data_IF_204181337914
#
_entry.id   IF_204181337914
#
_cell.length_a   1.000
_cell.length_b   1.000
_cell.length_c   1.000
_cell.angle_alpha   90.00
_cell.angle_beta   90.00
_cell.angle_gamma   90.00
#
_symmetry.space_group_name_H-M   'P 1'
#
loop_
_entity.id
_entity.type
_entity.pdbx_description
1 polymer ?
#
# COMPACT_ATOMS: atom_id res chain seq x y z
N UNK A 1 9.30 21.79 5.64
CA UNK A 1 7.84 20.96 6.38
C UNK A 1 7.30 20.78 5.01
N UNK A 2 6.66 19.69 5.61
CA UNK A 2 6.02 19.02 4.39
C UNK A 2 4.50 20.15 4.11
N UNK A 3 4.13 19.97 2.45
CA UNK A 3 3.45 21.66 2.41
C UNK A 3 2.05 20.80 3.27
N UNK A 4 1.59 21.85 3.59
CA UNK A 4 0.26 21.53 4.95
C UNK A 4 -1.05 20.13 4.37
N UNK A 5 -0.84 20.94 2.75
CA UNK A 5 -1.26 19.87 2.03
C UNK A 5 -1.33 18.21 1.60
N UNK A 6 -0.36 17.87 1.76
CA UNK A 6 -0.05 16.38 2.02
C UNK A 6 0.04 15.64 3.18
N UNK A 7 -0.29 16.70 3.87
CA UNK A 7 -0.54 16.27 5.52
C UNK A 7 -2.21 15.73 5.69
N UNK A 8 -2.71 16.98 4.71
CA UNK A 8 -4.34 16.33 4.99
C UNK A 8 -4.30 15.48 4.22
N UNK A 9 -3.99 15.62 2.83
CA UNK A 9 -4.41 14.21 2.08
C UNK A 9 -4.14 13.03 3.02
N UNK A 10 -3.06 13.18 3.21
CA UNK A 10 -1.88 11.66 3.91
C UNK A 10 -3.25 11.17 4.92
N UNK A 11 -4.09 12.04 5.54
CA UNK A 11 -5.05 11.89 7.09
C UNK A 11 -6.39 11.48 5.83
N UNK A 12 -6.72 12.10 4.92
CA UNK A 12 -7.83 11.90 4.34
C UNK A 12 -8.05 10.66 3.80
N UNK A 13 -6.73 10.04 2.98
CA UNK A 13 -6.34 8.25 2.83
C UNK A 13 -6.67 7.40 4.05
N UNK A 14 -5.90 8.07 4.84
CA UNK A 14 -5.79 7.24 6.31
C UNK A 14 -7.21 6.56 6.89
N UNK A 15 -8.50 7.96 6.56
CA UNK A 15 -9.00 7.90 7.20
C UNK A 15 -10.45 6.97 6.37
N UNK A 16 -9.98 6.90 5.01
CA UNK A 16 -11.08 6.43 4.62
C UNK A 16 -10.38 4.62 4.73
N UNK A 17 -9.43 4.21 4.54
CA UNK A 17 -7.95 3.25 4.54
C UNK A 17 -8.97 2.62 5.34
N UNK A 18 -8.96 3.25 7.41
CA UNK A 18 -10.04 2.77 8.61
C UNK A 18 -11.61 2.37 8.07
N UNK A 19 -11.62 3.50 7.42
CA UNK A 19 -13.32 3.48 7.09
C UNK A 19 -13.41 1.65 6.30
N UNK A 20 -12.32 1.62 5.19
CA UNK A 20 -12.77 0.40 4.70
C UNK A 20 -12.41 -1.28 5.03
N UNK A 21 -11.21 -0.78 6.63
CA UNK A 21 -11.29 -1.91 7.27
C UNK A 21 -12.44 -2.43 7.50
N UNK A 22 -12.40 -1.09 8.29
CA UNK A 22 -14.52 -1.56 9.31
C UNK A 22 -15.65 -2.30 8.38
N UNK A 23 -15.82 -1.80 7.08
CA UNK A 23 -16.90 -2.02 6.44
C UNK A 23 -16.53 -3.30 5.96
N UNK A 24 -15.23 -4.10 5.92
CA UNK A 24 -14.87 -5.71 5.43
C UNK A 24 -15.27 -6.59 7.11
N UNK A 25 -14.08 -6.16 8.06
CA UNK A 25 -14.51 -6.91 9.14
C UNK A 25 -15.03 -5.72 10.34
N UNK A 26 -16.11 -5.74 10.87
CA UNK A 26 -15.93 -4.72 12.41
C UNK A 26 -15.19 -5.42 13.31
N UNK A 27 -15.57 -6.94 13.93
CA UNK A 27 -15.59 -7.60 14.46
C UNK A 27 -14.04 -7.81 14.88
N UNK A 28 -13.09 -8.42 13.98
CA UNK A 28 -12.09 -8.47 13.86
C UNK A 28 -11.28 -7.42 13.97
N UNK A 29 -11.25 -6.11 13.40
CA UNK A 29 -10.89 -4.84 13.61
C UNK A 29 -10.56 -4.30 15.09
N UNK A 30 -12.17 -4.50 15.94
CA UNK A 30 -12.25 -4.67 17.54
C UNK A 30 -11.25 -4.99 17.85
N UNK A 31 -11.39 -6.23 17.80
CA UNK A 31 -10.36 -7.58 18.61
C UNK A 31 -9.23 -6.96 18.28
N UNK A 32 -8.74 -6.77 17.21
CA UNK A 32 -7.20 -5.79 17.12
C UNK A 32 -6.93 -4.69 17.90
N UNK A 33 -7.83 -3.76 17.77
CA UNK A 33 -7.76 -2.55 18.47
C UNK A 33 -8.23 -2.47 19.87
N UNK A 34 -8.20 -4.03 20.61
CA UNK A 34 -8.39 -3.98 22.07
C UNK A 34 -6.90 -5.01 22.26
N UNK A 35 -6.71 -5.81 21.83
CA UNK A 35 -4.84 -6.43 21.60
C UNK A 35 -4.15 -5.22 21.73
N UNK A 36 -4.59 -4.23 20.80
CA UNK A 36 -3.37 -3.37 20.98
C UNK A 36 -3.11 -2.22 21.63
N UNK A 37 -3.93 -1.98 22.43
CA UNK A 37 -4.43 -1.15 23.92
C UNK A 37 -3.89 -2.03 25.24
N UNK A 38 -4.05 -3.49 24.90
CA UNK A 38 -3.52 -4.45 26.22
C UNK A 38 -2.17 -4.37 25.82
N UNK A 39 -1.47 -4.59 25.13
CA UNK A 39 0.08 -4.71 24.49
C UNK A 39 0.73 -3.41 24.81
N UNK A 40 -0.03 -2.16 24.70
CA UNK A 40 0.44 -0.95 24.99
C UNK A 40 0.59 -0.92 26.09
N UNK A 41 -0.47 -1.50 27.51
CA UNK A 41 -0.59 -0.63 28.91
C UNK A 41 0.40 -2.18 29.92
N UNK A 42 0.68 -3.03 28.64
CA UNK A 42 1.36 -4.51 29.63
C UNK A 42 2.66 -4.05 29.72
N UNK A 43 3.66 -3.32 29.28
CA UNK A 43 4.93 -2.80 29.49
C UNK A 43 4.66 -1.53 31.23
N UNK A 44 3.99 -0.41 31.27
CA UNK A 44 3.64 0.35 31.94
C UNK A 44 3.59 -0.71 33.12
N UNK A 45 2.48 -1.70 33.55
CA UNK A 45 2.37 -2.70 34.37
C UNK A 45 3.41 -3.49 34.88
N UNK A 46 4.32 -3.57 34.11
CA UNK A 46 5.33 -4.54 34.20
C UNK A 46 6.28 -3.76 34.90
N UNK A 47 6.89 -2.43 34.24
CA UNK A 47 7.67 -1.59 34.83
C UNK A 47 7.23 -1.45 36.71
N UNK A 48 5.91 -0.54 36.53
CA UNK A 48 5.62 -0.36 37.88
C UNK A 48 5.06 -1.80 38.92
N UNK A 49 5.10 -2.91 38.34
CA UNK A 49 5.75 -4.55 39.17
C UNK A 49 6.79 -4.28 39.99
N UNK A 50 7.76 -4.39 38.40
CA UNK A 50 9.51 -4.26 39.22
C UNK A 50 9.78 -3.69 40.42
N UNK A 51 9.13 -2.10 39.86
CA UNK A 51 9.67 -0.90 40.92
C UNK A 51 8.90 -1.26 42.22
N UNK A 52 7.70 -1.97 42.57
CA UNK A 52 6.89 -2.61 43.62
C UNK A 52 8.16 -3.21 44.16
N UNK A 53 8.17 -4.39 43.76
CA UNK A 53 9.01 -5.41 44.25
C UNK A 53 10.59 -5.15 44.49
N UNK A 54 11.33 -4.03 43.82
CA UNK A 54 12.22 -3.50 44.27
C UNK A 54 12.13 -2.71 45.63
N UNK A 55 11.17 -2.28 45.69
CA UNK A 55 11.29 -1.00 47.23
C UNK A 55 10.77 -1.84 47.76
N UNK A 56 10.14 -3.04 48.11
CA UNK A 56 9.51 -4.35 48.54
C UNK A 56 10.81 -4.93 49.03
N UNK A 57 11.84 -5.32 48.53
CA UNK A 57 12.96 -6.19 49.06
C UNK A 57 13.82 -5.37 49.49
N UNK A 58 13.78 -3.16 49.02
CA UNK A 58 14.75 -2.22 49.96
C UNK A 58 14.63 -2.30 51.54
N UNK A 59 13.17 -2.19 51.38
CA UNK A 59 12.26 -2.25 53.05
C UNK A 59 12.37 -3.67 53.90
N UNK A 60 12.50 -4.71 53.27
CA UNK A 60 12.62 -6.19 53.60
C UNK A 60 14.24 -6.01 54.16
N UNK A 61 15.37 -5.75 53.60
CA UNK A 61 16.74 -5.70 54.01
C UNK A 61 17.17 -4.78 55.07
N UNK A 62 16.51 -3.85 54.96
CA UNK A 62 16.15 -2.52 56.25
C UNK A 62 15.66 -2.17 57.32
N UNK A 63 14.22 -3.07 56.96
CA UNK A 63 13.57 -3.16 58.00
C UNK A 63 13.10 -4.51 59.01
N UNK A 64 13.80 -5.32 58.41
CA UNK A 64 13.45 -7.29 58.78
C UNK A 64 12.13 -7.47 58.82
N UNK A 65 10.99 -6.78 57.80
CA UNK A 65 9.63 -7.76 58.18
C UNK A 65 9.58 -8.49 57.19
N UNK A 66 8.55 -9.41 57.69
CA UNK A 66 8.26 -10.32 57.09
C UNK A 66 7.56 -10.02 55.97
N UNK A 67 7.85 -10.30 54.73
CA UNK A 67 7.79 -9.72 53.38
C UNK A 67 6.62 -11.03 52.28
N UNK A 68 6.90 -11.82 52.50
CA UNK A 68 6.56 -13.37 52.17
C UNK A 68 5.08 -13.31 51.08
N UNK A 69 4.34 -12.70 51.84
CA UNK A 69 2.62 -12.76 51.09
C UNK A 69 2.54 -11.70 50.25
N UNK A 70 3.33 -10.24 50.33
CA UNK A 70 3.23 -9.21 49.39
C UNK A 70 4.15 -9.47 48.20
N UNK A 71 5.29 -10.30 48.33
CA UNK A 71 6.33 -10.70 47.39
C UNK A 71 5.67 -11.66 46.99
N UNK A 72 4.86 -12.65 46.92
CA UNK A 72 4.16 -13.88 46.01
C UNK A 72 3.04 -13.10 45.35
N UNK A 73 2.32 -12.17 45.42
CA UNK A 73 1.52 -11.43 45.09
C UNK A 73 1.59 -10.68 43.58
N UNK A 74 2.72 -9.55 43.99
CA UNK A 74 3.38 -9.20 43.40
C UNK A 74 4.72 -9.80 42.09
N UNK A 75 5.05 -10.85 42.29
CA UNK A 75 5.86 -11.87 41.32
C UNK A 75 4.36 -12.70 40.74
N UNK A 76 3.92 -13.08 41.14
CA UNK A 76 2.26 -13.82 40.51
C UNK A 76 2.11 -12.53 39.45
N UNK A 77 1.42 -11.00 39.78
CA UNK A 77 1.40 -10.43 38.64
C UNK A 77 2.20 -9.99 38.08
N UNK A 78 3.77 -9.49 38.17
CA UNK A 78 4.30 -9.64 37.51
C UNK A 78 4.71 -10.86 36.18
N UNK A 79 4.85 -12.15 36.53
CA UNK A 79 4.58 -13.10 35.79
C UNK A 79 3.26 -13.11 34.91
N UNK A 80 2.27 -12.71 35.15
CA UNK A 80 0.96 -12.95 34.61
C UNK A 80 0.71 -11.49 33.42
N UNK A 81 2.00 -10.14 33.94
CA UNK A 81 1.70 -9.01 32.86
C UNK A 81 3.41 -9.55 31.95
N UNK A 82 4.18 -10.41 31.96
CA UNK A 82 5.12 -10.99 31.25
C UNK A 82 4.02 -11.81 30.42
N UNK A 83 3.44 -12.96 30.32
CA UNK A 83 3.06 -14.03 30.26
C UNK A 83 2.01 -12.94 28.96
N UNK A 84 1.00 -11.96 29.38
CA UNK A 84 0.36 -11.27 28.51
C UNK A 84 0.85 -10.63 27.47
N UNK A 85 2.28 -9.97 27.50
CA UNK A 85 3.27 -9.20 26.68
C UNK A 85 3.76 -10.59 26.06
N UNK A 86 3.77 -11.77 26.27
CA UNK A 86 4.45 -12.98 25.55
C UNK A 86 3.51 -13.35 24.72
N UNK A 87 2.54 -13.60 24.82
CA UNK A 87 1.57 -14.67 24.62
C UNK A 87 0.41 -14.13 23.75
N UNK A 88 0.08 -12.47 23.58
CA UNK A 88 -0.84 -11.70 23.07
C UNK A 88 -0.14 -11.33 21.39
N UNK A 89 1.43 -11.37 21.23
CA UNK A 89 1.93 -11.48 19.99
C UNK A 89 1.19 -12.02 18.46
N UNK A 90 1.46 -13.48 18.86
CA UNK A 90 1.16 -14.25 18.30
C UNK A 90 -0.59 -14.15 17.68
N UNK A 91 -0.95 -14.10 18.70
CA UNK A 91 -2.76 -13.92 18.41
C UNK A 91 -3.34 -12.46 17.97
N UNK A 92 -1.90 -11.54 17.57
CA UNK A 92 -2.58 -10.29 16.76
C UNK A 92 -1.90 -10.60 15.69
N UNK A 93 -1.25 -11.39 15.23
CA UNK A 93 -0.36 -11.98 13.94
C UNK A 93 -1.39 -12.71 13.51
N UNK A 94 -1.98 -13.70 14.03
CA UNK A 94 -3.42 -14.42 13.51
C UNK A 94 -4.10 -13.56 13.05
N UNK A 95 -4.91 -12.60 13.81
CA UNK A 95 -6.04 -11.71 13.60
C UNK A 95 -5.59 -11.02 12.12
N UNK A 96 -4.57 -10.26 12.30
CA UNK A 96 -3.71 -9.58 11.12
C UNK A 96 -3.57 -10.71 9.74
N UNK A 97 -3.19 -11.86 9.60
CA UNK A 97 -3.25 -12.75 8.81
C UNK A 97 -4.85 -12.78 8.24
N UNK A 98 -5.77 -13.49 8.71
CA UNK A 98 -7.00 -13.00 8.59
C UNK A 98 -7.51 -11.82 8.59
N UNK A 99 -7.37 -11.18 8.83
CA UNK A 99 -7.99 -9.57 7.96
C UNK A 99 -7.03 -9.38 6.93
N UNK A 100 -6.13 -9.76 6.88
CA UNK A 100 -5.54 -9.30 5.46
C UNK A 100 -5.85 -10.15 4.42
N UNK A 101 -6.06 -11.78 4.54
CA UNK A 101 -6.31 -12.72 3.47
C UNK A 101 -7.73 -12.01 3.05
N UNK A 102 -8.47 -11.75 3.76
CA UNK A 102 -10.15 -11.25 3.78
C UNK A 102 -9.87 -9.91 3.07
N UNK A 103 -9.18 -8.78 3.35
CA UNK A 103 -9.20 -7.86 2.61
C UNK A 103 -8.48 -7.61 1.30
N UNK A 104 -7.15 -8.65 1.28
CA UNK A 104 -6.56 -8.68 -0.06
C UNK A 104 -7.73 -9.98 -1.09
N UNK A 105 -8.60 -10.44 -0.51
CA UNK A 105 -9.81 -10.83 -1.51
C UNK A 105 -11.16 -9.80 -1.92
N UNK A 106 -11.42 -8.90 -1.19
CA UNK A 106 -12.06 -8.10 -1.24
C UNK A 106 -11.67 -6.75 -1.86
N UNK A 107 -10.12 -6.33 -1.84
CA UNK A 107 -9.64 -5.48 -2.91
C UNK A 107 -9.54 -6.19 -4.41
N UNK A 108 -9.34 -7.11 -4.33
CA UNK A 108 -9.13 -7.95 -6.01
C UNK A 108 -10.27 -8.16 -6.20
N UNK A 109 -11.48 -8.13 -5.46
CA UNK A 109 -12.70 -8.34 -6.29
C UNK A 109 -13.27 -6.73 -6.45
N UNK A 110 -12.87 -5.92 -5.90
CA UNK A 110 -13.26 -4.61 -6.30
C UNK A 110 -12.70 -4.12 -7.37
N UNK A 111 -11.22 -4.36 -7.36
CA UNK A 111 -10.42 -3.82 -8.68
C UNK A 111 -10.92 -4.59 -9.87
N UNK A 112 -11.73 -5.94 -10.18
CA UNK A 112 -12.13 -6.90 -10.87
C UNK A 112 -13.42 -6.48 -11.20
N UNK A 113 -14.21 -6.36 -10.21
CA UNK A 113 -15.33 -5.65 -10.55
C UNK A 113 -15.38 -4.16 -11.27
N UNK A 114 -14.68 -3.21 -10.71
CA UNK A 114 -13.93 -1.79 -11.68
C UNK A 114 -14.01 -1.97 -13.08
N UNK A 115 -12.59 -2.94 -12.87
CA UNK A 115 -12.34 -2.99 -14.25
C UNK A 115 -13.38 -4.06 -15.48
N UNK A 116 -14.52 -4.59 -14.93
CA UNK A 116 -15.30 -4.61 -15.79
C UNK A 116 -16.80 -3.84 -15.72
N UNK A 117 -15.96 -2.43 -15.22
CA UNK A 117 -17.28 -1.03 -15.64
C UNK A 117 -17.05 -0.72 -16.86
N UNK A 118 -15.17 -1.22 -17.03
CA UNK A 118 -14.69 -0.31 -18.59
C UNK A 118 -15.49 -1.34 -19.42
N UNK A 119 -15.82 -1.19 -20.60
CA UNK A 119 -16.95 -1.48 -21.62
C UNK A 119 -16.04 -1.47 -22.84
N UNK A 120 -15.19 -0.50 -22.77
CA UNK A 120 -14.06 0.09 -24.28
C UNK A 120 -12.74 -0.75 -23.59
N UNK A 121 -12.40 -0.95 -25.18
CA UNK A 121 -10.91 -1.41 -25.05
C UNK A 121 -9.89 -0.14 -25.12
N UNK A 122 -10.53 1.17 -25.18
CA UNK A 122 -9.86 2.38 -24.69
C UNK A 122 -8.40 2.18 -23.27
N UNK A 123 -9.47 2.52 -22.39
CA UNK A 123 -8.74 1.99 -21.08
C UNK A 123 -7.71 1.42 -21.07
N UNK A 124 -7.91 -0.43 -21.60
CA UNK A 124 -6.51 -1.00 -21.25
C UNK A 124 -5.71 -1.24 -22.43
N UNK A 125 -5.94 -0.34 -23.45
CA UNK A 125 -4.66 -0.26 -24.32
C UNK A 125 -3.99 1.13 -23.92
N UNK A 126 -4.31 1.54 -22.95
CA UNK A 126 -3.46 2.95 -22.56
C UNK A 126 -2.61 2.72 -21.28
N UNK A 127 -1.88 2.84 -21.78
CA UNK A 127 -0.14 2.51 -21.01
C UNK A 127 -0.26 2.94 -19.66
N UNK A 128 -0.79 4.29 -19.30
CA UNK A 128 -0.83 4.60 -18.21
C UNK A 128 -2.14 4.07 -17.05
N UNK A 129 -2.90 3.69 -17.73
CA UNK A 129 -4.17 2.95 -17.13
C UNK A 129 -3.66 1.59 -16.73
N UNK A 130 -3.24 0.97 -17.60
CA UNK A 130 -3.12 -0.48 -17.38
C UNK A 130 -1.62 -1.05 -16.72
N UNK A 131 -0.17 0.08 -16.74
CA UNK A 131 0.65 -0.13 -15.65
C UNK A 131 -0.16 0.35 -14.35
N UNK A 132 -0.95 1.43 -14.14
CA UNK A 132 -1.11 1.21 -12.53
C UNK A 132 -2.23 0.33 -12.70
N UNK A 133 -3.44 -0.15 -12.83
CA UNK A 133 -3.96 -1.58 -12.58
C UNK A 133 -3.25 -2.79 -12.52
N UNK A 134 -2.08 -2.64 -13.38
CA UNK A 134 -0.69 -3.99 -12.78
C UNK A 134 -0.26 -4.12 -11.90
N UNK A 135 0.19 -2.92 -11.31
CA UNK A 135 0.78 -2.22 -10.22
C UNK A 135 -0.41 -2.46 -8.78
N UNK A 136 -1.51 -2.12 -8.80
CA UNK A 136 -2.21 -2.34 -8.09
C UNK A 136 -2.77 -3.71 -7.74
N UNK A 137 -2.59 -4.71 -9.19
CA UNK A 137 -3.03 -5.88 -8.81
C UNK A 137 -1.59 -6.77 -7.98
N UNK A 138 -0.71 -6.22 -8.64
CA UNK A 138 0.78 -6.69 -7.84
C UNK A 138 1.13 -6.57 -6.29
N UNK A 139 0.30 -5.13 -5.98
CA UNK A 139 0.59 -4.96 -4.78
C UNK A 139 -0.58 -4.95 -3.71
N UNK A 140 -1.50 -5.20 -4.03
CA UNK A 140 -2.84 -6.21 -3.63
C UNK A 140 -2.44 -7.50 -2.35
N UNK A 141 -1.59 -7.73 -2.80
CA UNK A 141 -1.33 -9.03 -2.05
C UNK A 141 -0.59 -8.74 -0.08
N UNK A 142 0.30 -7.23 -0.29
CA UNK A 142 1.15 -7.05 0.41
C UNK A 142 1.13 -5.51 1.10
N UNK A 143 0.32 -4.89 0.48
CA UNK A 143 0.52 -3.19 0.88
C UNK A 143 -0.65 -3.03 1.97
N UNK A 144 -1.97 -4.08 1.71
CA UNK A 144 -3.21 -3.88 2.53
C UNK A 144 -2.74 -4.62 3.97
N UNK A 145 -1.85 -5.65 3.70
CA UNK A 145 -1.06 -6.35 5.37
C UNK A 145 -0.07 -5.05 6.02
N UNK A 146 0.76 -4.56 5.18
CA UNK A 146 1.46 -3.04 5.26
C UNK A 146 0.69 -2.26 5.95
N UNK A 147 -0.87 -1.46 5.41
CA UNK A 147 -1.43 -0.61 6.45
C UNK A 147 -1.91 -1.29 7.66
N UNK A 148 -2.71 -2.66 8.07
CA UNK A 148 -2.99 -3.50 9.03
C UNK A 148 -2.08 -3.10 9.95
N UNK A 149 -0.40 -3.66 9.38
CA UNK A 149 0.30 -3.74 10.84
C UNK A 149 0.94 -2.26 11.21
N UNK A 150 0.96 -1.72 9.86
CA UNK A 150 1.20 -0.35 10.37
C UNK A 150 0.43 0.43 11.04
N UNK A 151 -0.81 0.42 10.76
CA UNK A 151 -1.96 1.19 11.65
C UNK A 151 -1.88 0.51 13.12
N UNK A 152 -1.47 -0.80 13.19
CA UNK A 152 -1.92 -1.53 14.72
C UNK A 152 -0.38 -1.27 15.62
N UNK A 153 0.49 -1.23 14.54
CA UNK A 153 1.97 -1.17 15.65
C UNK A 153 1.89 0.50 16.21
N UNK A 154 1.14 1.88 14.62
CA UNK A 154 1.24 2.67 15.60
C UNK A 154 0.18 2.87 16.95
N UNK A 155 -0.82 2.26 16.64
CA UNK A 155 -1.79 2.02 18.00
C UNK A 155 -0.79 1.70 19.01
N UNK A 156 -0.63 0.73 18.96
CA UNK A 156 -0.07 0.04 20.14
C UNK A 156 1.16 0.91 20.91
N UNK A 157 2.23 1.73 19.59
CA UNK A 157 3.86 2.48 20.27
C UNK A 157 3.12 3.60 20.93
N UNK A 158 1.83 4.36 20.22
CA UNK A 158 1.35 5.83 20.96
C UNK A 158 0.66 5.14 22.08
N UNK A 159 -0.36 3.93 22.38
CA UNK A 159 -0.49 3.32 23.86
C UNK A 159 0.60 3.52 24.93
N UNK A 160 1.74 2.75 24.46
CA UNK A 160 3.49 2.32 25.46
C UNK A 160 3.47 3.79 25.66
N UNK A 161 3.63 4.84 24.85
CA UNK A 161 4.56 6.18 24.99
C UNK A 161 3.55 6.86 26.05
N UNK A 162 2.00 6.34 25.75
CA UNK A 162 0.99 7.42 26.79
C UNK A 162 1.16 7.19 28.26
N UNK A 163 1.02 5.68 28.45
CA UNK A 163 1.28 4.90 29.68
C UNK A 163 2.38 4.92 30.34
N UNK A 164 3.84 4.46 29.33
CA UNK A 164 5.19 5.11 29.97
C UNK A 164 5.63 6.97 30.42
N UNK A 165 4.64 7.52 29.55
CA UNK A 165 4.88 9.15 29.78
C UNK A 165 4.33 9.51 31.59
N UNK A 166 3.06 8.60 31.58
CA UNK A 166 2.19 8.93 32.80
C UNK A 166 2.81 8.12 34.14
N UNK A 167 3.62 6.90 33.76
CA UNK A 167 4.58 6.41 35.30
C UNK A 167 5.82 7.62 35.16
N UNK A 168 6.15 8.08 34.33
CA UNK A 168 7.52 9.28 34.16
C UNK A 168 7.10 10.26 35.25
N UNK A 169 5.66 10.64 34.51
CA UNK A 169 5.02 11.58 35.52
C UNK A 169 4.95 11.46 36.67
N UNK A 170 5.28 10.52 37.51
CA UNK A 170 5.30 9.85 38.76
C UNK A 170 6.90 10.62 39.92
N UNK A 171 7.39 10.64 39.05
CA UNK A 171 9.06 10.76 39.36
C UNK A 171 9.28 12.20 38.93
N UNK A 172 8.62 13.07 38.09
CA UNK A 172 8.75 14.69 37.67
C UNK A 172 7.69 15.01 36.29
N UNK A 173 6.88 15.83 36.63
CA UNK A 173 5.90 16.42 35.34
C UNK A 173 6.74 16.35 33.87
N UNK A 174 7.89 16.90 34.33
CA UNK A 174 9.05 17.80 33.65
C UNK A 174 9.86 16.72 32.90
N UNK A 175 9.95 15.63 32.94
CA UNK A 175 10.33 14.54 32.30
C UNK A 175 10.17 13.94 31.48
N UNK A 176 8.94 13.24 30.96
CA UNK A 176 8.45 13.10 29.56
C UNK A 176 8.25 14.46 28.67
N UNK A 177 8.42 15.32 29.47
CA UNK A 177 8.11 16.76 28.46
C UNK A 177 9.25 17.08 27.61
N UNK A 178 10.15 16.74 28.92
CA UNK A 178 12.13 17.11 28.30
C UNK A 178 12.25 16.01 27.33
N UNK A 179 12.26 14.59 28.08
CA UNK A 179 12.21 13.75 26.69
C UNK A 179 11.95 13.71 25.61
N UNK A 180 10.47 14.42 25.62
CA UNK A 180 9.71 14.19 23.69
C UNK A 180 9.90 15.55 23.19
N UNK A 181 10.76 16.71 24.16
CA UNK A 181 11.50 17.38 23.16
C UNK A 181 12.90 17.45 22.52
N UNK A 182 13.44 16.54 23.20
CA UNK A 182 14.97 16.08 23.04
C UNK A 182 14.56 14.82 21.92
N UNK A 183 13.66 13.86 21.72
CA UNK A 183 13.41 13.14 20.63
C UNK A 183 12.57 13.37 19.79
N UNK A 184 11.98 14.46 19.51
CA UNK A 184 11.76 15.35 18.10
C UNK A 184 12.59 15.94 16.77
N UNK A 185 13.84 16.04 17.48
CA UNK A 185 14.80 16.12 16.46
C UNK A 185 14.72 15.54 15.56
N UNK A 186 14.89 14.06 16.76
CA UNK A 186 15.45 12.79 15.77
C UNK A 186 14.64 11.65 15.20
N UNK A 187 13.36 12.24 16.03
CA UNK A 187 12.30 11.52 14.78
C UNK A 187 11.67 12.74 13.51
N UNK A 188 12.30 13.91 13.98
CA UNK A 188 12.12 14.89 12.08
C UNK A 188 13.16 14.77 11.59
N UNK A 189 14.42 14.13 11.60
CA UNK A 189 15.81 13.78 10.72
C UNK A 189 15.38 12.47 10.28
N UNK A 190 14.90 11.59 11.43
CA UNK A 190 14.26 10.17 10.67
C UNK A 190 13.61 10.09 9.29
N UNK A 191 12.12 11.06 9.86
CA UNK A 191 11.17 11.44 8.81
C UNK A 191 11.43 12.06 7.32
N UNK A 192 12.27 12.73 7.97
CA UNK A 192 12.76 13.84 6.40
C UNK A 192 13.59 12.68 5.65
N UNK A 193 14.54 12.43 5.79
CA UNK A 193 15.38 11.69 5.50
C UNK A 193 15.05 10.21 4.64
N UNK A 194 13.60 9.81 5.23
CA UNK A 194 12.88 8.86 4.43
C UNK A 194 12.01 9.70 3.83
N UNK A 195 11.46 10.52 4.03
CA UNK A 195 10.56 11.17 2.61
C UNK A 195 11.99 11.42 1.29
N UNK A 196 13.32 12.30 1.72
CA UNK A 196 14.19 12.11 0.48
C UNK A 196 14.15 10.82 0.11
N UNK A 197 14.51 9.73 1.00
CA UNK A 197 15.09 8.39 0.58
C UNK A 197 13.60 7.79 -0.59
N UNK A 198 12.37 7.98 -0.29
CA UNK A 198 11.20 8.27 -1.26
C UNK A 198 11.57 9.03 -2.41
N UNK A 199 11.84 10.29 -2.70
CA UNK A 199 11.86 11.20 -3.15
C UNK A 199 12.56 10.89 -4.20
N UNK A 200 14.16 9.77 -3.45
CA UNK A 200 14.92 9.53 -5.02
C UNK A 200 14.61 7.64 -5.25
N UNK A 201 13.71 7.28 -4.53
CA UNK A 201 13.45 5.98 -5.23
C UNK A 201 12.61 6.49 -6.14
N UNK A 202 11.31 7.04 -5.92
CA UNK A 202 10.82 7.85 -7.22
C UNK A 202 11.28 8.15 -8.58
N UNK A 203 12.26 9.56 -8.09
CA UNK A 203 13.02 10.08 -9.07
C UNK A 203 13.62 8.77 -10.08
N UNK A 204 14.05 7.74 -9.45
CA UNK A 204 14.64 7.07 -9.93
C UNK A 204 14.38 5.43 -10.18
N UNK A 205 12.79 5.61 -10.27
CA UNK A 205 11.92 4.48 -10.61
C UNK A 205 12.60 3.63 -11.84
N UNK A 206 12.80 4.83 -13.15
CA UNK A 206 13.17 4.49 -13.94
C UNK A 206 14.51 3.59 -13.92
N UNK A 207 15.59 3.27 -13.33
CA UNK A 207 16.55 2.16 -13.09
C UNK A 207 16.18 1.10 -12.55
N UNK A 208 14.84 1.42 -11.15
CA UNK A 208 14.48 0.25 -10.94
C UNK A 208 14.20 -0.73 -11.77
N UNK A 209 12.97 0.17 -12.73
CA UNK A 209 12.29 -0.83 -13.73
C UNK A 209 13.13 -1.32 -14.67
N UNK A 210 13.89 -0.35 -14.59
CA UNK A 210 15.54 -1.29 -15.96
C UNK A 210 16.19 -2.53 -15.55
N UNK A 211 16.14 -2.41 -14.21
CA UNK A 211 16.99 -3.69 -13.54
C UNK A 211 16.12 -4.96 -13.45
N UNK A 212 14.55 -4.38 -13.37
CA UNK A 212 13.52 -5.35 -13.16
C UNK A 212 13.77 -5.88 -14.56
N UNK A 213 13.60 -5.05 -15.87
CA UNK A 213 13.05 -5.42 -16.96
C UNK A 213 14.68 -6.33 -17.33
N UNK A 214 15.45 -6.13 -17.34
CA UNK A 214 16.94 -6.50 -17.60
C UNK A 214 17.60 -8.02 -17.01
N UNK A 215 16.47 -8.00 -15.70
CA UNK A 215 16.56 -9.50 -15.14
C UNK A 215 15.28 -10.38 -15.80
N UNK A 216 14.27 -9.89 -16.01
CA UNK A 216 12.98 -10.69 -16.64
C UNK A 216 13.49 -11.22 -18.08
N UNK A 217 14.62 -10.06 -18.93
CA UNK A 217 14.60 -10.62 -19.93
C UNK A 217 15.52 -11.95 -19.93
N UNK A 218 16.26 -11.68 -18.99
CA UNK A 218 17.43 -13.51 -18.73
C UNK A 218 16.67 -14.43 -17.95
N UNK A 219 15.54 -14.30 -17.27
CA UNK A 219 15.25 -15.21 -16.09
C UNK A 219 13.57 -15.81 -16.30
N UNK A 220 13.39 -14.91 -17.64
CA UNK A 220 12.09 -15.58 -18.02
C UNK A 220 12.39 -16.33 -19.30
N UNK A 221 11.29 -17.18 -19.79
CA UNK A 221 11.42 -18.00 -20.93
C UNK A 221 11.02 -16.81 -22.00
N UNK A 222 10.23 -15.95 -22.01
CA UNK A 222 9.87 -15.04 -23.21
C UNK A 222 10.94 -14.94 -24.27
N UNK A 223 12.12 -14.77 -23.54
CA UNK A 223 12.86 -14.15 -24.41
C UNK A 223 14.56 -15.42 -24.97
N UNK A 224 14.21 -16.65 -23.95
CA UNK A 224 15.05 -17.38 -23.56
C UNK A 224 15.52 -17.23 -25.46
N UNK A 225 14.76 -17.95 -25.94
CA UNK A 225 15.21 -18.73 -27.43
C UNK A 225 16.57 -17.24 -28.39
N UNK A 226 16.04 -16.19 -28.14
CA UNK A 226 17.02 -15.06 -28.60
C UNK A 226 17.89 -14.44 -27.86
N UNK A 227 18.49 -14.87 -26.57
CA UNK A 227 19.00 -14.13 -25.98
C UNK A 227 20.31 -15.46 -25.19
N UNK A 228 20.23 -17.14 -26.25
CA UNK A 228 20.74 -17.46 -26.32
C UNK A 228 21.42 -17.73 -27.70
N UNK A 229 20.57 -17.72 -28.94
CA UNK A 229 20.98 -18.05 -29.95
C UNK A 229 21.95 -16.88 -30.51
N UNK A 230 21.18 -14.88 -30.10
CA UNK A 230 22.75 -14.46 -29.96
C UNK A 230 23.17 -13.94 -29.16
N UNK A 231 23.67 -15.20 -28.55
CA UNK A 231 24.96 -14.81 -27.20
C UNK A 231 24.28 -13.25 -26.29
N UNK A 232 23.11 -12.90 -26.04
CA UNK A 232 23.05 -11.08 -25.17
C UNK A 232 23.37 -11.61 -24.33
N UNK A 233 23.76 -12.75 -23.09
CA UNK A 233 23.65 -13.11 -22.07
C UNK A 233 24.54 -11.83 -21.04
N UNK A 234 25.76 -11.49 -21.69
CA UNK A 234 26.91 -11.47 -20.54
C UNK A 234 26.48 -9.41 -21.07
N UNK A 235 25.67 -9.02 -22.38
CA UNK A 235 25.53 -8.10 -22.68
C UNK A 235 24.23 -7.05 -21.59
N UNK A 236 23.46 -8.17 -21.54
CA UNK A 236 22.03 -7.64 -20.48
C UNK A 236 22.75 -7.54 -19.34
N UNK A 237 23.43 -8.96 -18.71
CA UNK A 237 24.30 -9.07 -17.24
C UNK A 237 25.13 -7.04 -17.08
N UNK A 238 25.64 -6.74 -17.99
CA UNK A 238 26.51 -5.65 -17.96
C UNK A 238 25.64 -4.01 -17.71
N UNK A 239 24.25 -4.27 -18.54
CA UNK A 239 23.45 -3.37 -18.63
C UNK A 239 22.22 -3.29 -16.91
N UNK A 240 22.23 -4.43 -16.47
CA UNK A 240 22.19 -4.61 -15.00
C UNK A 240 22.56 -4.04 -14.15
N UNK A 241 24.12 -4.26 -14.25
CA UNK A 241 25.07 -4.01 -13.45
C UNK A 241 25.49 -2.55 -13.27
N UNK A 242 25.73 -1.75 -14.78
CA UNK A 242 25.27 -0.29 -14.39
C UNK A 242 24.33 0.43 -13.74
N UNK A 243 23.19 -0.11 -14.24
CA UNK A 243 22.01 0.68 -13.35
C UNK A 243 21.71 0.07 -11.74
N UNK A 244 22.19 -1.04 -11.84
CA UNK A 244 22.32 -1.06 -10.24
C UNK A 244 23.87 -0.29 -9.48
N UNK A 245 24.44 -0.30 -10.02
CA UNK A 245 25.74 0.59 -9.33
C UNK A 245 25.30 2.27 -9.37
N UNK A 246 24.95 2.84 -10.35
CA UNK A 246 23.95 4.24 -9.97
C UNK A 246 22.94 3.88 -8.92
N UNK A 247 22.01 3.43 -8.82
CA UNK A 247 21.01 2.99 -8.06
C UNK A 247 21.74 3.03 -6.43
N UNK A 248 22.62 2.43 -6.21
CA UNK A 248 23.54 1.82 -5.18
C UNK A 248 24.14 2.71 -4.69
N UNK A 249 24.89 3.91 -6.00
CA UNK A 249 25.39 5.10 -5.16
C UNK A 249 24.36 6.05 -4.29
N UNK A 250 23.26 6.87 -5.07
CA UNK A 250 22.56 7.32 -5.32
C UNK A 250 21.85 6.90 -3.14
N UNK A 251 21.66 6.09 -3.24
CA UNK A 251 20.97 4.78 -1.79
C UNK A 251 22.04 5.31 -0.89
N UNK A 252 23.25 4.87 -0.86
CA UNK A 252 23.96 4.95 -0.23
C UNK A 252 24.76 6.48 0.21
N UNK A 253 24.82 7.40 -0.82
CA UNK A 253 24.57 8.75 0.26
C UNK A 253 24.02 9.19 0.97
N UNK A 254 22.67 8.83 0.63
CA UNK A 254 21.15 9.03 1.43
C UNK A 254 21.54 8.25 2.77
N UNK A 255 21.88 6.88 2.91
CA UNK A 255 21.87 6.37 4.44
C UNK A 255 23.18 6.86 5.13
N UNK A 256 24.27 7.28 4.16
CA UNK A 256 25.59 8.15 4.85
C UNK A 256 25.19 9.32 5.52
N UNK A 257 24.33 10.16 5.00
CA UNK A 257 23.61 11.15 5.39
C UNK A 257 22.50 11.10 6.48
N UNK A 258 22.20 9.99 6.65
CA UNK A 258 20.65 9.44 7.27
C UNK A 258 21.90 9.33 8.85
N UNK A 259 22.93 8.32 8.70
CA UNK A 259 23.91 7.87 9.68
C UNK A 259 24.34 9.18 10.42
N UNK A 260 24.59 10.03 10.03
CA UNK A 260 25.37 11.38 9.80
C UNK A 260 24.53 11.98 11.18
N UNK A 261 23.52 12.16 10.70
CA UNK A 261 22.31 13.05 10.71
C UNK A 261 21.81 12.82 12.05
N UNK A 262 21.38 10.97 12.02
CA UNK A 262 20.71 10.74 13.42
C UNK A 262 22.00 10.53 14.52
N UNK A 263 23.27 10.26 14.33
CA UNK A 263 23.89 10.34 15.10
C UNK A 263 23.95 11.35 16.26
N UNK A 264 24.31 12.52 15.40
CA UNK A 264 24.10 14.17 15.81
C UNK A 264 22.72 14.02 16.63
N UNK A 265 21.75 13.80 16.31
CA UNK A 265 20.84 14.02 17.29
C UNK A 265 20.57 12.90 18.36
N UNK A 266 20.79 11.52 17.93
CA UNK A 266 21.48 10.63 19.51
C UNK A 266 22.33 10.97 20.48
N UNK A 267 23.44 11.97 19.59
CA UNK A 267 24.00 12.19 20.72
C UNK A 267 23.71 13.60 21.46
N UNK A 268 22.95 14.06 21.48
CA UNK A 268 21.94 15.28 21.94
C UNK A 268 21.02 14.26 22.94
N UNK A 269 20.28 13.22 22.19
CA UNK A 269 19.38 12.41 23.21
C UNK A 269 19.96 11.92 24.58
N UNK A 270 21.29 11.05 24.35
CA UNK A 270 22.11 10.39 25.00
C UNK A 270 22.54 11.62 26.37
N UNK A 271 22.77 13.30 25.74
CA UNK A 271 23.66 14.17 27.20
C UNK A 271 22.46 14.01 28.09
N UNK A 272 20.99 14.51 27.48
CA UNK A 272 19.87 14.77 28.50
C UNK A 272 19.70 13.90 28.83
N UNK A 273 19.55 12.82 28.84
CA UNK A 273 18.99 11.21 29.33
C UNK A 273 20.32 11.20 30.63
N UNK A 274 21.51 10.90 29.96
CA UNK A 274 22.20 11.19 31.02
C UNK A 274 22.32 12.45 32.18
N UNK A 275 21.83 13.53 31.66
CA UNK A 275 21.77 15.02 32.49
C UNK A 275 20.33 14.30 33.80
N UNK A 276 18.98 13.96 33.64
CA UNK A 276 18.10 13.43 33.72
C UNK A 276 17.97 12.35 34.52
N UNK A 277 19.09 10.61 34.23
CA UNK A 277 19.55 10.00 35.11
C UNK A 277 20.18 10.53 35.95
N UNK A 278 21.29 11.75 35.96
CA UNK A 278 22.31 12.01 37.50
C UNK A 278 20.97 12.31 38.11
N UNK A 279 19.71 13.05 37.30
CA UNK A 279 19.14 13.84 38.53
C UNK A 279 18.07 12.74 39.32
N UNK A 280 18.04 11.55 38.97
CA UNK A 280 16.94 10.79 39.06
C UNK A 280 17.63 10.17 40.69
N UNK A 281 19.00 9.51 40.37
CA UNK A 281 19.94 9.01 41.16
C UNK A 281 20.07 9.91 42.22
N UNK A 282 20.65 12.00 42.38
CA UNK A 282 20.52 12.05 43.24
C UNK A 282 19.26 12.33 43.94
N UNK A 283 18.31 12.03 43.72
CA UNK A 283 17.36 12.25 44.30
C UNK A 283 16.76 11.50 45.32
N UNK A 284 17.34 9.91 44.49
CA UNK A 284 17.34 8.66 44.98
C UNK A 284 18.74 8.84 46.53
N UNK A 285 19.69 9.77 46.45
CA UNK A 285 20.42 9.59 47.17
C UNK A 285 20.33 10.12 48.49
N UNK A 286 19.49 11.66 47.76
CA UNK A 286 18.94 12.47 49.04
C UNK A 286 17.79 11.59 50.04
N UNK A 287 16.67 10.73 49.61
CA UNK A 287 16.26 9.80 49.77
C UNK A 287 14.38 10.09 49.25
N UNK A 288 14.49 11.43 48.68
CA UNK A 288 13.14 11.63 48.19
C UNK A 288 12.23 10.23 46.86
N UNK A 289 13.91 9.58 46.30
CA UNK A 289 12.88 8.83 45.21
C UNK A 289 13.49 7.55 46.05
N UNK A 290 12.99 6.25 45.87
CA UNK A 290 12.94 5.14 46.50
C UNK A 290 14.35 4.31 45.31
N UNK A 291 14.77 3.21 45.25
CA UNK A 291 15.91 2.37 44.68
C UNK A 291 15.31 1.81 43.36
N UNK A 292 13.37 1.30 43.53
CA UNK A 292 12.69 1.24 42.57
C UNK A 292 12.26 1.67 41.86
N UNK A 293 12.27 3.26 41.97
CA UNK A 293 11.96 4.67 41.35
C UNK A 293 13.19 5.14 39.88
N UNK A 294 14.51 4.75 40.52
CA UNK A 294 15.40 4.77 39.55
C UNK A 294 15.46 3.31 38.40
N UNK A 295 15.02 1.92 38.97
CA UNK A 295 14.88 1.33 37.92
C UNK A 295 14.06 1.30 36.59
N UNK A 296 12.11 2.19 37.66
CA UNK A 296 11.02 2.34 36.69
C UNK A 296 11.66 3.31 35.77
N UNK A 297 12.82 4.63 36.07
CA UNK A 297 13.13 5.59 35.37
C UNK A 297 13.80 4.50 34.14
N UNK A 298 14.78 3.88 34.32
CA UNK A 298 15.53 3.06 33.47
C UNK A 298 14.58 2.59 32.36
N UNK A 299 14.11 1.37 32.96
CA UNK A 299 13.16 0.97 31.67
C UNK A 299 12.03 1.62 31.13
N UNK A 300 11.65 2.91 31.84
CA UNK A 300 10.82 3.26 31.28
C UNK A 300 11.35 4.36 30.13
N UNK A 301 12.46 4.88 30.37
CA UNK A 301 12.99 5.26 28.98
C UNK A 301 13.08 4.59 27.91
N UNK A 302 14.11 3.11 28.37
CA UNK A 302 14.03 2.14 27.14
C UNK A 302 12.56 2.47 26.28
N UNK A 303 12.08 1.83 26.89
CA UNK A 303 10.36 1.86 26.24
C UNK A 303 9.96 3.06 25.49
N UNK A 304 10.18 4.18 26.38
CA UNK A 304 9.76 5.68 25.51
C UNK A 304 10.27 5.85 24.21
N UNK A 305 11.86 5.58 24.18
CA UNK A 305 12.63 5.49 23.27
C UNK A 305 12.23 4.97 22.00
N UNK A 306 12.11 3.55 22.10
CA UNK A 306 11.65 2.62 21.69
C UNK A 306 9.78 3.09 20.67
N UNK A 307 9.36 3.35 21.61
CA UNK A 307 8.20 3.71 20.83
C UNK A 307 8.17 4.92 20.30
N UNK A 308 9.11 6.03 20.39
CA UNK A 308 9.30 6.79 19.57
C UNK A 308 10.11 6.59 18.32
N UNK A 309 10.67 5.70 18.27
CA UNK A 309 11.86 5.47 17.00
C UNK A 309 11.04 4.62 16.02
N UNK A 310 9.73 3.83 16.75
CA UNK A 310 8.92 3.32 16.03
C UNK A 310 7.88 3.99 15.28
N UNK A 311 7.17 4.81 16.38
CA UNK A 311 6.13 5.99 15.62
C UNK A 311 7.42 6.57 14.44
N UNK A 312 8.32 7.07 14.79
CA UNK A 312 8.96 7.91 13.93
C UNK A 312 9.48 7.33 12.47
N UNK A 313 9.47 6.09 12.55
CA UNK A 313 10.26 5.23 11.55
C UNK A 313 9.24 3.76 10.64
N UNK A 314 8.10 4.31 10.05
CA UNK A 314 7.31 3.49 9.35
C UNK A 314 7.27 3.48 8.18
N UNK A 315 8.38 3.13 7.40
CA UNK A 315 8.27 2.51 5.49
C UNK A 315 7.16 2.19 5.13
N UNK A 316 6.82 0.82 6.09
CA UNK A 316 5.62 0.49 5.52
C UNK A 316 3.99 0.79 5.43
N UNK A 317 4.14 1.59 6.71
CA UNK A 317 2.70 2.46 6.53
C UNK A 317 2.83 3.70 5.43
N UNK A 318 4.37 4.06 5.11
CA UNK A 318 4.03 5.46 4.66
C UNK A 318 3.56 4.53 2.81
N UNK A 319 4.56 3.41 2.58
CA UNK A 319 4.19 3.16 1.09
C UNK A 319 2.51 2.68 1.12
N UNK A 320 2.03 1.60 1.98
CA UNK A 320 0.99 1.49 2.28
C UNK A 320 -0.40 2.04 1.72
N UNK A 321 -0.08 3.79 2.43
CA UNK A 321 -0.77 4.60 2.36
C UNK A 321 -0.54 5.04 0.70
N UNK A 322 0.22 5.25 0.40
CA UNK A 322 0.59 5.79 -1.21
C UNK A 322 -0.57 4.71 -2.15
N UNK A 323 -0.07 3.29 -1.90
CA UNK A 323 -0.73 2.49 -2.79
C UNK A 323 -2.56 2.51 -2.20
N UNK A 324 -3.00 2.94 -1.26
CA UNK A 324 -4.28 3.03 -0.57
C UNK A 324 -4.67 4.10 -1.80
N UNK A 325 -4.08 5.18 -1.94
CA UNK A 325 -4.27 6.60 -2.51
C UNK A 325 -4.76 6.03 -3.79
N UNK A 326 -3.43 5.38 -4.52
CA UNK A 326 -3.83 4.87 -5.90
C UNK A 326 -4.84 3.94 -6.23
N UNK A 327 -5.19 3.39 -4.98
CA UNK A 327 -6.13 2.30 -4.82
C UNK A 327 -7.78 3.14 -5.27
N UNK A 328 -7.59 4.07 -4.49
CA UNK A 328 -9.06 4.97 -4.05
C UNK A 328 -9.43 5.85 -5.88
N UNK A 329 -7.85 6.16 -5.94
CA UNK A 329 -8.36 6.87 -7.54
C UNK A 329 -8.35 6.62 -8.37
N UNK A 330 -8.29 5.17 -8.52
CA UNK A 330 -8.46 3.96 -9.98
C UNK A 330 -10.16 3.68 -9.61
N UNK A 331 -10.76 3.20 -8.46
CA UNK A 331 -12.01 3.24 -7.77
C UNK A 331 -12.86 3.77 -8.30
N UNK A 332 -12.54 5.10 -8.18
CA UNK A 332 -13.19 6.32 -8.51
C UNK A 332 -13.43 6.50 -9.92
N UNK A 333 -12.49 6.68 -10.77
CA UNK A 333 -12.62 7.05 -12.45
C UNK A 333 -13.57 6.08 -12.93
N UNK A 334 -14.39 7.24 -13.52
CA UNK A 334 -15.25 6.58 -14.65
C UNK A 334 -15.16 5.99 -15.88
N UNK A 335 -15.28 5.55 -16.78
CA UNK A 335 -15.43 4.78 -17.84
C UNK A 335 -15.48 5.90 -18.53
N UNK A 336 -14.99 5.43 -20.02
CA UNK A 336 -15.00 6.71 -21.07
C UNK A 336 -16.07 6.35 -21.99
N UNK A 337 -15.94 5.43 -22.35
CA UNK A 337 -16.94 4.91 -23.20
C UNK A 337 -18.46 5.49 -22.95
N UNK A 338 -19.07 6.32 -23.78
CA UNK A 338 -20.66 6.94 -24.16
C UNK A 338 -21.25 5.37 -23.86
N UNK A 339 -22.11 5.67 -22.54
CA UNK A 339 -23.41 5.19 -22.55
C UNK A 339 -24.39 5.91 -22.70
N UNK A 340 -25.64 5.07 -23.29
CA UNK A 340 -26.38 5.58 -23.49
C UNK A 340 -27.44 5.54 -22.42
N UNK A 341 -28.32 6.56 -21.64
CA UNK A 341 -29.17 6.26 -20.46
C UNK A 341 -30.40 5.24 -20.86
N UNK A 342 -30.44 5.38 -21.63
CA UNK A 342 -31.97 4.88 -22.56
C UNK A 342 -31.77 4.39 -23.72
N UNK A 343 -30.83 2.89 -23.79
CA UNK A 343 -30.18 2.77 -25.25
C UNK A 343 -31.64 1.94 -25.94
N UNK A 344 -31.82 1.78 -27.01
CA UNK A 344 -32.26 1.15 -27.74
C UNK A 344 -32.12 -0.31 -28.09
N UNK A 345 -33.06 -1.00 -28.10
CA UNK A 345 -33.24 -2.32 -27.76
C UNK A 345 -32.76 -2.88 -29.10
N UNK A 346 -31.81 -3.77 -29.66
CA UNK A 346 -31.18 -4.20 -30.54
C UNK A 346 -32.19 -5.65 -31.32
N UNK A 347 -32.97 -5.24 -32.65
CA UNK A 347 -33.91 -5.82 -33.47
C UNK A 347 -33.33 -7.23 -33.37
N UNK A 348 -34.26 -7.89 -33.48
CA UNK A 348 -33.61 -9.46 -34.01
C UNK A 348 -33.24 -9.78 -35.16
N UNK A 349 -33.98 -8.84 -36.33
CA UNK A 349 -34.11 -9.29 -37.55
C UNK A 349 -33.24 -7.83 -37.97
N UNK A 350 -32.38 -7.99 -38.66
CA UNK A 350 -31.68 -6.95 -39.23
C UNK A 350 -31.70 -6.69 -41.17
N UNK A 351 -32.70 -5.60 -41.50
CA UNK A 351 -33.59 -5.81 -42.75
C UNK A 351 -33.09 -5.12 -43.58
N UNK A 352 -31.77 -4.07 -43.31
CA UNK A 352 -31.11 -2.80 -44.31
C UNK A 352 -28.89 -3.22 -43.94
N UNK A 353 -29.19 -3.46 -42.91
CA UNK A 353 -28.15 -3.94 -42.59
C UNK A 353 -26.83 -2.77 -41.99
N UNK A 354 -25.72 -2.56 -42.11
CA UNK A 354 -24.90 -1.52 -41.52
C UNK A 354 -23.85 -1.07 -42.28
N UNK A 355 -24.47 1.26 -41.86
CA UNK A 355 -24.00 1.70 -42.74
C UNK A 355 -22.63 2.55 -42.10
N UNK A 356 -21.52 2.69 -42.69
CA UNK A 356 -20.40 3.65 -41.77
C UNK A 356 -20.77 5.04 -42.54
N UNK A 357 -20.95 5.83 -41.80
CA UNK A 357 -20.96 7.31 -42.81
C UNK A 357 -19.92 8.67 -42.25
N UNK A 358 -19.22 8.84 -43.14
CA UNK A 358 -17.83 9.35 -43.01
C UNK A 358 -16.91 9.19 -41.81
N UNK A 359 -17.08 7.87 -41.17
CA UNK A 359 -16.16 7.22 -40.44
C UNK A 359 -14.38 7.91 -39.79
N UNK A 360 -14.13 8.17 -39.67
CA UNK A 360 -12.94 8.46 -38.91
C UNK A 360 -12.77 8.32 -37.25
N UNK A 361 -11.13 7.80 -37.17
CA UNK A 361 -10.76 6.78 -35.92
C UNK A 361 -9.35 7.16 -36.06
N UNK A 362 -8.96 7.93 -34.73
CA UNK A 362 -7.59 7.37 -33.95
C UNK A 362 -7.76 7.19 -32.59
N UNK A 363 -6.27 6.10 -32.79
CA UNK A 363 -6.33 5.21 -31.11
C UNK A 363 -5.90 6.66 -29.94
N UNK A 364 -5.92 6.17 -29.18
CA UNK A 364 -5.74 6.65 -27.68
C UNK A 364 -4.15 7.45 -27.93
N UNK A 365 -3.32 7.13 -28.61
CA UNK A 365 -2.18 6.98 -28.46
C UNK A 365 -1.84 8.36 -29.66
N UNK A 366 -2.70 8.48 -30.58
CA UNK A 366 -2.95 10.29 -31.70
C UNK A 366 -2.72 9.33 -33.29
N UNK A 367 -2.88 8.07 -33.19
CA UNK A 367 -2.09 7.78 -34.37
C UNK A 367 -3.81 7.03 -35.01
N UNK A 368 -3.91 7.67 -36.44
CA UNK A 368 -4.57 7.70 -37.63
C UNK A 368 -5.23 6.71 -38.17
N UNK A 369 -5.65 5.84 -38.01
CA UNK A 369 -6.18 4.57 -38.36
C UNK A 369 -7.26 4.36 -39.06
N UNK A 370 -8.11 5.08 -39.71
CA UNK A 370 -9.42 5.44 -40.41
C UNK A 370 -9.63 6.84 -40.67
N UNK A 371 -9.90 6.81 -41.95
CA UNK A 371 -10.19 8.69 -42.07
C UNK A 371 -10.85 8.78 -43.46
N UNK A 372 -12.42 9.77 -42.98
CA UNK A 372 -13.62 9.72 -43.92
C UNK A 372 -13.69 8.42 -44.59
N UNK A 373 -14.22 7.30 -44.29
CA UNK A 373 -14.61 6.27 -44.59
C UNK A 373 -15.86 6.13 -44.63
N UNK A 374 -16.96 5.74 -46.01
CA UNK A 374 -18.09 5.30 -46.29
C UNK A 374 -18.71 4.42 -46.57
N UNK A 375 -19.39 3.40 -46.19
CA UNK A 375 -19.66 2.00 -47.13
C UNK A 375 -21.08 1.28 -46.15
N UNK A 376 -21.54 0.67 -47.22
CA UNK A 376 -22.94 -0.22 -46.28
C UNK A 376 -22.61 -1.74 -46.40
N UNK A 377 -22.91 -2.32 -45.85
CA UNK A 377 -22.91 -3.66 -45.29
C UNK A 377 -24.57 -4.09 -45.65
N UNK A 378 -24.94 -4.89 -46.45
CA UNK A 378 -26.43 -5.67 -46.53
C UNK A 378 -26.55 -6.41 -45.47
N UNK A 379 -27.94 -6.79 -45.72
CA UNK A 379 -28.31 -7.89 -44.42
C UNK A 379 -28.34 -9.10 -45.33
N UNK A 380 -27.95 -9.87 -44.74
CA UNK A 380 -27.15 -11.44 -45.60
C UNK A 380 -26.06 -11.29 -46.33
N UNK A 381 -25.44 -10.20 -46.66
CA UNK A 381 -24.22 -9.80 -47.48
C UNK A 381 -23.04 -10.15 -47.09
N UNK A 382 -21.81 -10.95 -47.73
CA UNK A 382 -20.91 -11.28 -47.35
C UNK A 382 -19.90 -10.15 -48.17
N UNK A 383 -18.72 -9.52 -47.03
CA UNK A 383 -17.59 -8.60 -47.44
C UNK A 383 -16.46 -9.23 -47.70
N UNK A 384 -15.67 -9.26 -48.10
CA UNK A 384 -13.84 -9.44 -47.69
C UNK A 384 -13.59 -7.98 -48.39
N UNK A 385 -13.01 -7.81 -46.84
CA UNK A 385 -11.85 -6.30 -46.48
C UNK A 385 -10.57 -6.56 -46.80
N UNK A 386 -9.95 -6.18 -48.31
CA UNK A 386 -8.62 -6.48 -48.39
C UNK A 386 -7.76 -4.98 -48.51
N UNK A 387 -6.42 -4.99 -48.42
CA UNK A 387 -5.79 -3.50 -47.85
C UNK A 387 -4.45 -4.17 -47.14
N UNK A 388 -3.28 -3.64 -47.33
CA UNK A 388 -2.16 -3.66 -46.81
C UNK A 388 -1.85 -3.76 -45.31
N UNK A 389 -1.20 -4.02 -44.61
CA UNK A 389 -1.04 -4.15 -43.31
C UNK A 389 -0.67 -2.73 -42.56
N UNK A 390 -1.70 -2.01 -41.88
CA UNK A 390 -1.82 -1.27 -40.99
C UNK A 390 -2.93 -0.14 -42.16
N UNK A 391 -3.41 -0.66 -42.77
CA UNK A 391 -4.37 0.07 -43.35
C UNK A 391 -6.03 0.08 -43.03
N UNK A 392 -6.18 -0.16 -41.63
CA UNK A 392 -7.38 0.12 -40.15
C UNK A 392 -8.36 -1.60 -40.48
N UNK A 393 -7.86 -2.37 -41.41
CA UNK A 393 -9.10 -3.46 -41.40
C UNK A 393 -9.28 -3.90 -39.60
N UNK A 394 -8.46 -4.04 -39.28
CA UNK A 394 -8.65 -4.43 -37.67
C UNK A 394 -9.98 -3.29 -36.62
N UNK A 395 -9.32 -2.02 -36.86
CA UNK A 395 -9.59 -1.13 -36.38
C UNK A 395 -11.52 -0.90 -36.41
N UNK A 396 -11.66 -1.21 -37.89
CA UNK A 396 -12.84 -1.24 -38.26
C UNK A 396 -13.67 -2.52 -37.25
N UNK A 397 -13.20 -3.84 -37.55
CA UNK A 397 -14.09 -4.64 -37.21
C UNK A 397 -14.14 -4.38 -35.33
N UNK A 398 -13.26 -3.31 -34.93
CA UNK A 398 -13.09 -3.16 -33.31
C UNK A 398 -14.02 -1.72 -32.98
N UNK A 399 -14.34 -0.97 -34.09
CA UNK A 399 -15.59 0.39 -33.75
C UNK A 399 -16.94 -0.46 -34.15
N UNK A 400 -17.00 -1.89 -35.14
CA UNK A 400 -17.97 -2.53 -35.28
C UNK A 400 -18.72 -3.15 -34.00
N UNK A 401 -17.51 -3.63 -32.94
CA UNK A 401 -17.96 -4.34 -31.78
C UNK A 401 -18.61 -3.91 -30.71
N UNK A 402 -17.83 -2.20 -31.05
CA UNK A 402 -17.90 -1.09 -30.38
C UNK A 402 -16.71 -1.06 -28.93
N UNK A 403 -15.91 -1.45 -29.58
CA UNK A 403 -14.71 -1.60 -28.69
C UNK A 403 -14.13 -0.63 -28.34
N UNK A 404 -14.22 0.63 -29.34
CA UNK A 404 -14.07 1.85 -29.68
C UNK A 404 -15.05 2.61 -30.27
N UNK A 405 -15.38 3.81 -30.01
CA UNK A 405 -16.30 4.62 -31.08
C UNK A 405 -15.52 5.51 -31.83
N UNK A 406 -16.02 6.06 -33.30
CA UNK A 406 -15.30 6.47 -34.16
C UNK A 406 -15.53 8.37 -33.11
N UNK A 407 -13.93 8.90 -33.57
CA UNK A 407 -13.43 10.03 -33.07
C UNK A 407 -14.30 11.11 -34.32
N UNK A 408 -15.04 10.68 -35.33
CA UNK A 408 -16.00 11.43 -36.23
C UNK A 408 -16.90 10.75 -37.02
N UNK A 409 -18.02 11.01 -37.43
CA UNK A 409 -18.82 10.28 -38.45
C UNK A 409 -19.56 9.46 -37.64
N UNK A 410 -20.44 8.31 -38.33
CA UNK A 410 -21.11 7.42 -37.36
C UNK A 410 -21.71 6.16 -37.50
N UNK A 411 -21.62 4.97 -37.54
CA UNK A 411 -21.98 3.99 -37.75
C UNK A 411 -23.49 3.89 -37.08
N UNK A 412 -24.02 3.00 -38.57
CA UNK A 412 -25.54 2.77 -38.30
C UNK A 412 -25.85 1.44 -38.44
N UNK A 413 -26.76 1.21 -37.75
CA UNK A 413 -27.51 -0.46 -37.77
C UNK A 413 -29.08 0.10 -38.44
N UNK A 414 -29.14 -0.64 -39.65
CA UNK A 414 -30.63 -0.48 -40.12
C UNK A 414 -30.59 1.67 -40.13
N UNK A 415 -31.49 1.81 -39.32
CA UNK A 415 -31.84 3.43 -39.17
C UNK A 415 -31.08 4.00 -37.64
N UNK A 416 -30.72 3.20 -36.79
CA UNK A 416 -30.11 3.54 -35.41
C UNK A 416 -28.88 3.85 -35.30
N UNK A 417 -28.54 4.41 -34.75
CA UNK A 417 -26.83 5.11 -34.87
C UNK A 417 -26.93 3.87 -33.16
N UNK A 418 -25.15 3.05 -33.47
CA UNK A 418 -24.70 2.29 -32.61
C UNK A 418 -24.49 2.41 -31.73
N UNK A 419 -24.11 4.20 -31.17
CA UNK A 419 -24.31 4.44 -30.09
C UNK A 419 -25.57 4.63 -29.23
N UNK A 420 -26.31 4.56 -29.67
CA UNK A 420 -27.70 4.87 -28.93
C UNK A 420 -28.52 2.99 -29.11
N UNK A 421 -27.83 2.03 -29.19
CA UNK A 421 -27.81 0.99 -29.11
C UNK A 421 -27.36 0.19 -27.70
N UNK A 422 -28.31 -0.43 -26.71
CA UNK A 422 -27.66 -1.28 -26.22
C UNK A 422 -26.28 -2.42 -26.27
N UNK A 423 -25.41 -1.97 -25.83
CA UNK A 423 -23.87 -2.58 -26.39
C UNK A 423 -23.78 -3.96 -25.72
N UNK A 424 -24.54 -4.56 -25.06
CA UNK A 424 -24.71 -6.13 -24.24
C UNK A 424 -25.36 -6.90 -25.10
N UNK A 425 -26.44 -6.29 -25.67
CA UNK A 425 -27.86 -6.81 -26.73
C UNK A 425 -26.90 -7.22 -27.98
N UNK A 426 -25.99 -5.74 -28.39
CA UNK A 426 -25.01 -5.43 -29.58
C UNK A 426 -24.65 -6.54 -29.93
N UNK A 427 -23.33 -7.05 -29.18
CA UNK A 427 -22.23 -7.45 -28.66
C UNK A 427 -22.85 -9.33 -28.97
N UNK A 428 -23.82 -9.27 -28.30
CA UNK A 428 -24.71 -10.70 -28.24
C UNK A 428 -24.76 -11.11 -29.82
N UNK A 429 -25.03 -10.07 -30.48
CA UNK A 429 -25.49 -10.32 -32.27
C UNK A 429 -24.31 -10.05 -33.02
N UNK A 430 -23.00 -9.93 -32.76
CA UNK A 430 -21.87 -9.93 -32.92
C UNK A 430 -21.13 -11.54 -32.10
N UNK A 431 -20.26 -12.26 -34.02
CA UNK A 431 -19.49 -13.50 -33.55
C UNK A 431 -18.17 -12.68 -34.31
N UNK A 432 -16.78 -12.83 -33.38
CA UNK A 432 -15.72 -12.24 -33.86
C UNK A 432 -14.80 -13.58 -33.27
N UNK A 433 -13.67 -13.23 -34.52
CA UNK A 433 -12.48 -14.22 -34.67
C UNK A 433 -11.67 -13.08 -34.60
N UNK A 434 -10.61 -13.07 -33.37
CA UNK A 434 -9.66 -12.00 -33.49
C UNK A 434 -8.50 -12.84 -33.67
N UNK A 435 -7.54 -12.12 -34.41
CA UNK A 435 -6.34 -12.24 -35.14
C UNK A 435 -5.69 -12.60 -33.94
N UNK A 436 -5.64 -11.74 -32.43
CA UNK A 436 -4.49 -12.44 -31.10
C UNK A 436 -5.89 -12.65 -30.48
N UNK A 437 -6.27 -13.68 -30.12
CA UNK A 437 -7.28 -14.43 -29.36
C UNK A 437 -6.51 -15.04 -27.87
N UNK A 438 -7.46 -14.57 -27.30
CA UNK A 438 -7.20 -14.98 -25.54
C UNK A 438 -7.07 -16.45 -25.89
N UNK A 439 -6.40 -16.82 -24.65
CA UNK A 439 -6.66 -18.39 -24.64
C UNK A 439 -6.71 -18.47 -22.83
N UNK A 440 -7.77 -18.98 -22.53
CA UNK A 440 -8.60 -18.90 -20.94
C UNK A 440 -7.77 -20.24 -20.51
N UNK A 441 -7.03 -20.23 -19.43
CA UNK A 441 -6.56 -21.66 -18.94
C UNK A 441 -8.01 -22.08 -17.86
N UNK A 442 -9.22 -22.66 -18.82
CA UNK A 442 -10.77 -23.25 -18.26
C UNK A 442 -10.80 -24.55 -18.93
N UNK A 443 -11.63 -25.63 -18.67
CA UNK A 443 -12.14 -26.40 -19.52
C UNK A 443 -12.71 -25.65 -20.49
N UNK A 444 -13.23 -26.18 -21.70
CA UNK A 444 -14.17 -25.41 -23.33
C UNK A 444 -15.53 -25.53 -22.59
N UNK A 445 -15.79 -26.30 -21.45
CA UNK A 445 -17.43 -25.93 -21.42
C UNK A 445 -17.71 -24.89 -20.47
N UNK A 446 -16.75 -24.39 -19.63
CA UNK A 446 -17.03 -22.68 -19.40
C UNK A 446 -16.78 -22.09 -20.24
N UNK A 447 -16.73 -22.01 -21.49
CA UNK A 447 -16.19 -20.74 -22.26
C UNK A 447 -17.60 -21.02 -23.56
N UNK A 448 -18.22 -22.54 -23.61
CA UNK A 448 -18.99 -22.34 -24.72
C UNK A 448 -20.65 -22.33 -23.72
#
# INVERSE_FOLDING_TARGET
MLPIQQIQRFLQVFGKSIALLWSALPILTVLLIICQLLQGLAPAVSVWIVKQVVDTISAALTQKVDVSTNMTFLLTGWIAALMLESLLPPWVTVIQGNLNERLMGHINLKLMQKANTFEDLQAFEDTLFYDRLQILRSEANQKPLYLLTGLGYLGKQLATMLTIAGLLSSLGWWIPTLLFAVSLPQAYVSFRLEETAWQVAEGKSQQIRRMEYFSSVLLTDTYAKEVRLFGLGKFIVNRYQRAFTDWHQAQSNIRFRQARWSMLSASISAIANAGIFYWVVQQALQGYLSAGSVLLYIQSLAYFEESIAEIAYSPILFEALVYMRSLFEFLVRQPTLYINPSPVTVPLNFTSGIEFKNVSFNYPDGRLALSNISFTIHSGETIALVGENGAGKTSLIKLLTRLYDPTSGSIFVDNTNLQDLDITEWRQRISVVFQDFGKYSLTIIYII
#
